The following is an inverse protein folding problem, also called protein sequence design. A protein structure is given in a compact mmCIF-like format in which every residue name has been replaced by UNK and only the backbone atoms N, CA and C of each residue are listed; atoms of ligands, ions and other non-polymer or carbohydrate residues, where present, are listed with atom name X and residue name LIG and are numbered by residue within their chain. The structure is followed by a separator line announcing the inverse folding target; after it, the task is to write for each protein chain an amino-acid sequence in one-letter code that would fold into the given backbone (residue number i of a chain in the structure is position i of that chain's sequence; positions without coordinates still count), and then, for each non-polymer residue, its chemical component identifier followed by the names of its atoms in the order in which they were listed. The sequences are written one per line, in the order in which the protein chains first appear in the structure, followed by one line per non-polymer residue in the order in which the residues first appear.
data_IF_114330831683
#
_entry.id   IF_114330831683
#
_cell.length_a   1.000
_cell.length_b   1.000
_cell.length_c   1.000
_cell.angle_alpha   90.00
_cell.angle_beta   90.00
_cell.angle_gamma   90.00
#
_symmetry.space_group_name_H-M   'P 1'
#
loop_
_entity.id
_entity.type
_entity.pdbx_description
1 polymer ?
#
# COMPACT_ATOMS: atom_id res chain seq x y z
N UNK A 1 -17.01 -0.05 -0.56
CA UNK A 1 -17.25 0.43 -1.93
C UNK A 1 -16.28 0.87 -2.41
N UNK A 2 -15.50 0.43 -3.80
CA UNK A 2 -15.01 1.42 -4.41
C UNK A 2 -13.17 1.16 -4.62
N UNK A 3 -12.76 -0.48 -4.49
CA UNK A 3 -11.41 -0.17 -5.25
C UNK A 3 -10.92 -1.49 -6.70
N UNK A 4 -12.13 -1.00 -7.12
CA UNK A 4 -12.13 -2.00 -8.01
C UNK A 4 -12.81 -0.61 -9.44
N UNK A 5 -11.27 -0.71 -10.36
CA UNK A 5 -11.06 -0.48 -11.35
C UNK A 5 -9.84 0.25 -12.06
N UNK A 6 -8.71 0.75 -11.48
CA UNK A 6 -8.07 1.68 -11.44
C UNK A 6 -6.43 1.10 -12.12
N UNK A 7 -6.23 -0.04 -11.65
CA UNK A 7 -5.06 -0.54 -12.15
C UNK A 7 -4.71 -1.49 -13.14
N UNK A 8 -5.01 -0.91 -14.26
CA UNK A 8 -5.19 -1.51 -15.35
C UNK A 8 -3.91 -0.66 -16.71
N UNK A 9 -2.29 -0.51 -15.77
CA UNK A 9 -1.28 -0.25 -16.54
C UNK A 9 -0.35 0.10 -15.66
N UNK A 10 0.70 -0.33 -14.88
CA UNK A 10 1.91 0.16 -15.01
C UNK A 10 3.02 -1.22 -15.72
N UNK A 11 3.33 -0.58 -16.32
CA UNK A 11 4.42 -1.47 -17.59
C UNK A 11 5.31 -1.89 -16.88
N UNK A 12 6.12 -3.23 -17.19
CA UNK A 12 7.09 -4.10 -17.59
C UNK A 12 7.94 -3.82 -16.57
N UNK A 13 7.91 -3.75 -15.33
CA UNK A 13 9.04 -3.32 -14.07
C UNK A 13 8.98 -4.45 -13.45
N UNK A 14 9.46 -5.74 -13.11
CA UNK A 14 8.64 -6.54 -12.14
C UNK A 14 9.13 -5.92 -10.87
N UNK A 15 8.26 -6.21 -10.15
CA UNK A 15 8.33 -5.45 -8.77
C UNK A 15 8.60 -6.40 -7.73
N UNK A 16 9.91 -6.84 -7.74
CA UNK A 16 10.68 -7.86 -6.63
C UNK A 16 9.84 -7.52 -5.59
N UNK A 17 9.75 -8.70 -4.34
CA UNK A 17 9.75 -8.99 -2.79
C UNK A 17 11.02 -7.74 -2.30
N UNK A 18 11.56 -7.46 -2.52
CA UNK A 18 12.55 -6.41 -2.19
C UNK A 18 12.15 -4.84 -1.78
N UNK A 19 11.37 -4.66 -3.36
CA UNK A 19 10.80 -3.52 -3.81
C UNK A 19 9.55 -3.40 -2.57
N UNK A 20 8.90 -4.63 -2.75
CA UNK A 20 7.34 -4.41 -2.12
C UNK A 20 8.10 -3.95 -0.84
N UNK A 21 8.83 -4.81 0.12
CA UNK A 21 9.16 -4.62 1.29
C UNK A 21 9.82 -2.92 1.72
N UNK A 22 10.37 -2.57 0.71
CA UNK A 22 11.02 -1.36 0.52
C UNK A 22 9.91 0.05 1.07
N UNK A 23 8.29 -0.20 0.43
CA UNK A 23 7.18 0.31 0.71
C UNK A 23 7.13 0.20 1.84
N UNK A 24 7.60 -0.68 2.65
CA UNK A 24 6.87 -0.80 4.13
C UNK A 24 7.94 0.14 5.17
N UNK A 25 9.10 0.25 4.54
CA UNK A 25 10.07 1.70 5.33
C UNK A 25 9.69 2.94 4.76
N UNK A 26 8.79 3.57 4.11
CA UNK A 26 8.63 4.80 4.06
C UNK A 26 7.88 5.32 5.15
N UNK A 27 8.59 6.32 5.61
CA UNK A 27 7.57 7.52 6.59
C UNK A 27 6.66 8.33 5.88
N UNK A 28 5.77 8.18 6.55
CA UNK A 28 4.33 8.50 6.40
C UNK A 28 4.96 10.73 6.64
N UNK A 29 4.08 11.63 5.59
CA UNK A 29 3.89 13.21 5.87
C UNK A 29 3.64 13.24 7.81
N UNK A 30 3.74 14.10 8.29
CA UNK A 30 3.90 14.46 9.54
C UNK A 30 1.98 14.71 9.28
N UNK A 31 1.40 14.02 10.55
CA UNK A 31 -0.28 13.86 10.34
C UNK A 31 -0.55 12.52 9.82
N UNK A 32 -0.29 12.38 8.98
CA UNK A 32 -0.54 10.92 8.49
C UNK A 32 -0.53 9.44 8.94
N UNK A 33 -0.94 8.53 9.02
CA UNK A 33 -0.64 7.73 9.53
C UNK A 33 -0.09 6.63 8.49
N UNK A 34 1.12 6.13 9.10
CA UNK A 34 2.22 5.25 8.60
C UNK A 34 1.31 4.42 7.17
N UNK A 35 0.41 3.57 8.14
CA UNK A 35 -0.20 2.60 7.07
C UNK A 35 -1.20 2.93 6.25
N UNK A 36 -1.47 3.97 6.15
CA UNK A 36 -2.40 4.22 5.41
C UNK A 36 -1.80 4.99 4.26
N UNK A 37 -0.58 5.49 4.50
CA UNK A 37 0.40 6.14 3.25
C UNK A 37 1.20 5.07 2.47
N UNK A 38 1.01 4.00 3.30
CA UNK A 38 2.09 2.90 2.83
C UNK A 38 1.10 1.88 1.97
N UNK A 39 -0.14 1.76 2.19
CA UNK A 39 -1.37 1.25 1.58
C UNK A 39 -1.28 2.31 0.31
N UNK A 40 -1.52 3.29 0.31
CA UNK A 40 -2.08 4.10 -0.80
C UNK A 40 -1.24 3.75 -1.43
N UNK A 41 0.53 4.24 -1.39
CA UNK A 41 1.59 4.27 -2.24
C UNK A 41 1.71 2.97 -3.00
N UNK A 42 1.82 2.09 -1.85
CA UNK A 42 1.54 0.57 -2.67
C UNK A 42 0.45 0.03 -3.80
N UNK A 43 -0.62 0.68 -3.28
CA UNK A 43 -1.99 0.31 -4.41
C UNK A 43 -1.43 1.26 -5.82
N UNK A 44 -1.00 2.55 -5.95
CA UNK A 44 -0.53 3.62 -7.19
C UNK A 44 0.38 2.54 -7.59
N UNK A 45 1.60 2.09 -6.86
CA UNK A 45 2.95 1.92 -7.19
C UNK A 45 3.19 0.26 -7.97
N UNK A 46 1.92 -0.73 -7.61
CA UNK A 46 2.26 -1.84 -7.96
C UNK A 46 0.90 -2.24 -9.06
N UNK A 47 0.85 -3.19 -9.76
CA UNK A 47 -0.13 -4.36 -10.02
C UNK A 47 -0.75 -4.73 -9.04
N UNK A 48 -1.84 -5.68 -8.82
CA UNK A 48 -2.99 -6.19 -8.16
C UNK A 48 -2.31 -7.52 -7.73
N UNK A 49 -1.15 -8.42 -8.45
CA UNK A 49 -0.63 -9.57 -7.79
C UNK A 49 0.36 -9.12 -6.38
N UNK A 50 1.75 -8.47 -7.36
CA UNK A 50 2.31 -7.80 -5.77
C UNK A 50 1.94 -7.26 -4.71
N UNK A 51 0.32 -6.04 -5.00
CA UNK A 51 -0.33 -6.31 -3.89
C UNK A 51 -1.13 -6.92 -2.85
N UNK A 52 -0.99 -7.61 -3.48
CA UNK A 52 -1.38 -9.08 -2.67
C UNK A 52 -0.65 -9.51 -2.03
N UNK A 53 0.86 -9.96 -2.55
CA UNK A 53 2.24 -9.71 -1.54
C UNK A 53 2.53 -8.82 -0.80
N UNK A 54 2.21 -7.38 -1.11
CA UNK A 54 2.72 -6.45 -0.09
C UNK A 54 1.96 -6.51 1.29
N UNK A 55 0.48 -6.96 1.26
CA UNK A 55 -0.78 -7.01 2.15
C UNK A 55 0.04 -8.36 2.67
N UNK A 56 0.37 -9.01 2.40
CA UNK A 56 0.92 -10.33 3.06
C UNK A 56 1.78 -9.97 4.34
N UNK A 57 3.00 -9.10 3.84
CA UNK A 57 4.07 -8.34 4.58
C UNK A 57 3.51 -7.42 5.12
N UNK A 58 2.63 -6.90 5.41
CA UNK A 58 2.49 -5.54 5.59
C UNK A 58 1.77 -5.98 7.13
N UNK A 59 0.66 -7.48 6.72
CA UNK A 59 0.23 -7.88 8.22
C UNK A 59 1.19 -8.68 9.05
N UNK A 60 2.28 -8.86 7.93
CA UNK A 60 3.42 -9.97 9.04
C UNK A 60 4.15 -8.96 9.69
N UNK A 61 4.67 -7.52 9.25
CA UNK A 61 4.88 -6.58 10.19
C UNK A 61 4.04 -5.86 11.14
N UNK A 62 2.96 -6.30 11.16
CA UNK A 62 2.00 -5.75 12.31
C UNK A 62 1.16 -4.48 12.03
N UNK A 63 1.46 -3.97 10.89
CA UNK A 63 0.42 -3.13 10.44
C UNK A 63 -1.02 -3.32 10.29
N UNK A 64 -1.62 -1.95 10.12
CA UNK A 64 -3.06 -1.83 9.80
C UNK A 64 -3.78 -1.83 9.36
N UNK A 65 -4.66 -2.87 8.34
CA UNK A 65 -4.76 -2.73 7.04
C UNK A 65 -6.26 -1.27 6.99
N UNK A 66 -6.65 -1.64 8.08
CA UNK A 66 -7.80 -0.30 8.02
C UNK A 66 -7.46 0.81 8.97
N UNK A 67 -6.19 1.36 8.35
CA UNK A 67 -5.39 2.88 8.81
C UNK A 67 -6.55 2.98 8.17
N UNK A 68 -6.87 4.24 9.26
CA UNK A 68 -6.86 5.92 8.17
C UNK A 68 -6.16 7.31 8.21
N UNK A 69 -6.75 8.02 7.28
CA UNK A 69 -5.91 8.98 7.26
C UNK A 69 -6.10 9.82 8.42
N UNK A 70 -5.49 11.65 8.68
CA UNK A 70 -5.82 12.39 9.85
C UNK A 70 -6.85 12.76 10.08
N UNK A 71 -7.71 12.95 8.71
CA UNK A 71 -9.51 13.28 8.90
C UNK A 71 -10.40 11.96 9.15
N UNK A 72 -9.69 11.09 10.13
CA UNK A 72 -10.75 10.11 9.65
C UNK A 72 -11.47 8.67 8.54
N UNK A 73 -10.46 9.35 7.57
CA UNK A 73 -10.93 8.57 5.93
C UNK A 73 -10.04 7.14 5.98
N UNK A 74 -10.77 6.26 5.70
CA UNK A 74 -10.03 4.98 5.52
C UNK A 74 -10.08 5.34 3.76
N UNK A 75 -9.34 4.25 3.48
CA UNK A 75 -9.15 4.02 1.80
C UNK A 75 -10.23 3.09 1.34
N UNK A 76 -10.68 2.72 2.02
CA UNK A 76 -11.88 1.71 2.18
C UNK A 76 -13.19 2.33 2.33
#
# INVERSE_FOLDING_TARGET
MSLKKDKQKVLGEVFDDERVRSFLNYQPPAGVDGDFHLLEKAYRGMNLDNFATFLQFFKQAGHNLDATNPEGKTLV
#
